data_IF_750297482703
#
_entry.id   IF_750297482703
#
_cell.length_a   1.000
_cell.length_b   1.000
_cell.length_c   1.000
_cell.angle_alpha   90.00
_cell.angle_beta   90.00
_cell.angle_gamma   90.00
#
_symmetry.space_group_name_H-M   'P 1'
#
loop_
_entity.id
_entity.type
_entity.pdbx_description
1 polymer ?
#
# COMPACT_ATOMS: atom_id res chain seq x y z
N UNK A 1 -6.44 -16.86 1.74
CA UNK A 1 -6.60 -17.48 0.24
C UNK A 1 -5.78 -17.13 -0.39
N UNK A 2 -5.18 -18.21 -1.27
CA UNK A 2 -4.24 -17.48 -2.66
C UNK A 2 -5.11 -17.05 -3.82
N UNK A 3 -4.32 -16.05 -4.67
CA UNK A 3 -4.52 -14.96 -5.59
C UNK A 3 -5.02 -15.96 -6.54
N UNK A 4 -3.89 -17.08 -6.98
CA UNK A 4 -4.16 -17.73 -8.39
C UNK A 4 -4.76 -19.12 -7.70
N UNK A 5 -5.19 -19.55 -8.85
CA UNK A 5 -6.15 -20.89 -8.94
C UNK A 5 -5.02 -22.10 -9.86
N UNK A 6 -4.42 -23.13 -9.63
CA UNK A 6 -4.20 -23.93 -10.45
C UNK A 6 -4.84 -24.75 -11.67
N UNK A 7 -4.71 -25.15 -12.84
CA UNK A 7 -5.71 -25.26 -13.85
C UNK A 7 -4.90 -26.06 -15.14
N UNK A 8 -5.43 -27.01 -15.63
CA UNK A 8 -4.84 -27.90 -16.89
C UNK A 8 -3.87 -27.03 -17.82
N UNK A 9 -4.66 -25.67 -18.19
CA UNK A 9 -4.38 -24.38 -18.69
C UNK A 9 -3.45 -23.33 -18.15
N UNK A 10 -2.84 -23.74 -16.81
CA UNK A 10 -2.41 -22.66 -16.29
C UNK A 10 -2.44 -22.09 -15.22
N UNK A 11 -2.23 -21.31 -14.89
CA UNK A 11 -2.73 -20.35 -13.16
C UNK A 11 -4.16 -19.22 -13.87
N UNK A 12 -4.48 -19.51 -13.00
CA UNK A 12 -6.31 -18.34 -13.15
C UNK A 12 -6.43 -17.69 -11.86
N UNK A 13 -6.90 -16.29 -12.15
CA UNK A 13 -7.06 -15.52 -10.66
C UNK A 13 -8.56 -15.04 -11.59
N UNK A 14 -9.61 -15.69 -10.30
CA UNK A 14 -10.98 -15.86 -10.43
C UNK A 14 -11.62 -16.61 -11.71
N UNK A 15 -11.93 -16.09 -12.33
CA UNK A 15 -12.52 -17.20 -13.79
C UNK A 15 -11.65 -16.88 -15.24
N UNK A 16 -10.53 -16.31 -15.06
CA UNK A 16 -9.58 -15.50 -16.33
C UNK A 16 -8.40 -16.03 -15.72
N UNK A 17 -7.90 -17.15 -16.95
CA UNK A 17 -6.44 -17.74 -17.19
C UNK A 17 -5.28 -16.34 -17.27
N UNK A 18 -4.37 -16.68 -16.50
CA UNK A 18 -3.43 -15.38 -16.85
C UNK A 18 -2.22 -15.35 -18.08
N UNK A 19 -2.38 -16.49 -18.63
CA UNK A 19 -2.24 -16.68 -20.56
C UNK A 19 -2.64 -15.58 -21.22
N UNK A 20 -4.30 -16.15 -21.04
CA UNK A 20 -5.36 -14.95 -22.31
C UNK A 20 -4.92 -13.44 -21.33
N UNK A 21 -4.90 -12.65 -20.41
CA UNK A 21 -4.56 -11.68 -19.97
C UNK A 21 -3.45 -11.18 -20.28
N UNK A 22 -1.92 -12.12 -20.46
CA UNK A 22 -0.80 -11.44 -21.11
C UNK A 22 -0.92 -11.20 -22.73
N UNK A 23 -2.16 -12.29 -23.38
CA UNK A 23 -2.00 -12.09 -24.54
C UNK A 23 -2.56 -10.86 -25.27
N UNK A 24 -3.94 -10.63 -24.47
CA UNK A 24 -4.02 -9.52 -24.50
C UNK A 24 -4.05 -8.15 -24.53
N UNK A 25 -3.17 -8.10 -23.23
CA UNK A 25 -2.60 -6.53 -22.87
C UNK A 25 -1.05 -6.55 -22.95
N UNK A 26 -0.58 -7.29 -23.36
CA UNK A 26 1.00 -7.79 -22.64
C UNK A 26 1.29 -8.15 -22.15
N UNK A 27 2.97 -7.83 -21.76
CA UNK A 27 3.86 -7.50 -20.00
C UNK A 27 4.70 -7.18 -20.59
N UNK A 28 5.37 -6.31 -19.39
CA UNK A 28 4.82 -6.35 -17.95
C UNK A 28 3.19 -6.02 -17.92
N UNK A 29 2.82 -6.61 -16.69
CA UNK A 29 1.01 -5.92 -16.74
C UNK A 29 0.73 -6.49 -14.99
N UNK A 30 0.23 -5.29 -14.26
CA UNK A 30 0.17 -5.75 -13.16
C UNK A 30 -1.59 -6.47 -13.14
N UNK A 31 -1.77 -7.50 -12.68
CA UNK A 31 -3.39 -8.01 -12.19
C UNK A 31 -4.18 -7.85 -11.17
N UNK A 32 -4.97 -7.24 -10.88
CA UNK A 32 -5.58 -7.29 -9.44
C UNK A 32 -7.09 -8.41 -9.60
N UNK A 33 -7.48 -8.61 -8.68
CA UNK A 33 -9.07 -9.49 -8.12
C UNK A 33 -9.89 -8.80 -7.16
N UNK A 34 -10.93 -8.49 -8.14
CA UNK A 34 -11.96 -7.58 -7.60
C UNK A 34 -12.31 -8.17 -6.28
N UNK A 35 -12.76 -9.46 -6.70
CA UNK A 35 -12.64 -10.12 -5.39
C UNK A 35 -12.09 -10.34 -3.73
N UNK A 36 -10.68 -10.37 -4.38
CA UNK A 36 -9.87 -10.70 -3.72
C UNK A 36 -9.88 -9.04 -2.89
N UNK A 37 -10.05 -8.06 -3.21
CA UNK A 37 -9.85 -6.83 -2.69
C UNK A 37 -11.24 -6.44 -1.56
N UNK A 38 -12.23 -6.97 -2.34
CA UNK A 38 -13.99 -7.01 -1.38
C UNK A 38 -13.37 -8.04 -0.45
N UNK A 39 -12.93 -8.84 -0.14
CA UNK A 39 -13.00 -9.81 0.62
C UNK A 39 -11.87 -9.06 1.96
N UNK A 40 -10.93 -8.57 1.27
CA UNK A 40 -9.49 -8.17 2.58
C UNK A 40 -10.68 -7.17 3.19
N UNK A 41 -11.17 -6.34 2.64
CA UNK A 41 -11.88 -5.26 3.26
C UNK A 41 -13.18 -5.98 4.12
N UNK A 42 -14.12 -6.94 3.70
CA UNK A 42 -14.73 -7.49 5.01
C UNK A 42 -14.10 -7.85 5.49
N UNK A 43 -13.05 -9.19 5.59
CA UNK A 43 -12.62 -9.14 6.65
C UNK A 43 -12.14 -8.03 8.02
N UNK A 44 -12.02 -6.61 7.65
CA UNK A 44 -11.50 -5.89 8.28
C UNK A 44 -13.15 -5.28 9.31
N UNK A 45 -14.04 -5.44 8.28
CA UNK A 45 -15.75 -5.45 8.61
C UNK A 45 -16.35 -6.07 9.78
N UNK A 46 -16.03 -7.37 9.34
CA UNK A 46 -16.32 -8.50 10.17
C UNK A 46 -15.20 -8.94 11.47
N UNK A 47 -14.31 -7.97 11.40
CA UNK A 47 -13.51 -8.08 12.70
C UNK A 47 -14.03 -6.89 13.53
N UNK A 48 -14.67 -5.71 13.34
CA UNK A 48 -14.80 -4.70 13.82
C UNK A 48 -16.61 -4.94 13.92
N UNK A 49 -17.49 -6.12 13.52
CA UNK A 49 -18.51 -6.22 13.69
C UNK A 49 -18.59 -6.92 14.99
N UNK A 50 -17.66 -7.71 14.66
CA UNK A 50 -17.59 -9.12 15.98
C UNK A 50 -17.31 -8.44 17.03
N UNK A 51 -16.73 -7.29 17.03
CA UNK A 51 -16.36 -6.55 18.91
C UNK A 51 -17.05 -5.44 18.91
N UNK A 52 -18.56 -5.64 17.78
CA UNK A 52 -19.05 -4.18 18.53
C UNK A 52 -18.74 -3.13 18.40
N UNK A 53 -17.79 -2.81 17.09
CA UNK A 53 -17.12 -1.49 16.42
C UNK A 53 -17.85 -0.61 15.31
N UNK A 54 -19.07 -1.83 14.67
CA UNK A 54 -19.53 -1.65 13.61
C UNK A 54 -19.97 0.04 13.22
N UNK A 55 -20.38 0.71 14.64
CA UNK A 55 -21.18 1.85 14.02
C UNK A 55 -20.60 2.87 14.73
N UNK A 56 -19.37 2.44 15.39
CA UNK A 56 -18.16 4.08 15.94
C UNK A 56 -16.71 3.18 15.15
N UNK A 57 -16.57 2.94 13.92
CA UNK A 57 -15.18 2.76 13.36
C UNK A 57 -15.55 3.09 11.96
N UNK A 58 -14.08 3.74 11.33
CA UNK A 58 -13.92 3.62 10.13
C UNK A 58 -13.04 3.31 9.46
N UNK A 59 -12.75 2.25 8.26
CA UNK A 59 -11.47 2.03 7.72
C UNK A 59 -10.89 3.12 6.82
N UNK A 60 -10.40 3.82 7.23
CA UNK A 60 -9.74 4.63 5.75
C UNK A 60 -8.75 3.69 5.07
N UNK A 61 -8.80 3.60 3.72
CA UNK A 61 -7.91 2.78 2.76
C UNK A 61 -6.64 3.60 3.10
N UNK A 62 -5.27 3.18 3.49
CA UNK A 62 -4.06 3.98 3.09
C UNK A 62 -3.59 3.95 1.40
N UNK A 63 -3.63 4.99 0.80
CA UNK A 63 -4.20 5.32 -0.54
C UNK A 63 -2.51 5.13 -1.48
N UNK A 64 -1.49 5.82 -0.08
CA UNK A 64 -0.38 5.24 -0.75
C UNK A 64 0.69 3.63 -1.11
N UNK A 65 -0.74 2.98 -0.67
CA UNK A 65 -0.27 1.31 -0.69
C UNK A 65 -0.65 1.08 -2.78
N UNK A 66 -1.84 1.75 -2.90
CA UNK A 66 -2.35 1.50 -4.37
C UNK A 66 -3.02 2.98 -4.39
N UNK A 67 -2.56 3.80 -5.48
CA UNK A 67 -3.94 4.98 -5.99
C UNK A 67 -4.34 4.57 -7.30
N UNK A 68 -4.56 3.53 -7.69
CA UNK A 68 -5.56 3.18 -8.62
C UNK A 68 -6.85 3.89 -8.53
N UNK A 69 -7.45 4.64 -9.55
CA UNK A 69 -8.84 5.42 -9.47
C UNK A 69 -9.71 3.80 -9.05
N UNK A 70 -9.98 2.77 -10.02
CA UNK A 70 -10.61 1.45 -9.92
C UNK A 70 -10.52 1.03 -8.59
N UNK A 71 -9.24 0.57 -7.92
CA UNK A 71 -9.37 0.20 -6.60
C UNK A 71 -9.73 1.23 -5.48
N UNK A 72 -9.79 2.76 -5.69
CA UNK A 72 -10.05 3.87 -4.76
C UNK A 72 -11.81 3.76 -5.19
N UNK A 73 -12.50 3.70 -6.12
CA UNK A 73 -13.77 3.59 -6.42
C UNK A 73 -14.36 2.19 -5.76
N UNK A 74 -13.42 1.06 -5.87
CA UNK A 74 -14.27 0.10 -5.54
C UNK A 74 -14.35 0.23 -3.66
N UNK A 75 -13.02 0.69 -3.25
CA UNK A 75 -13.40 0.84 -1.59
C UNK A 75 -14.11 2.51 -1.36
N UNK A 76 -14.21 3.20 -2.46
CA UNK A 76 -15.37 3.92 -1.64
C UNK A 76 -16.75 3.41 -1.90
N UNK A 77 -16.84 2.86 -3.11
CA UNK A 77 -18.54 2.02 -3.46
C UNK A 77 -18.78 0.65 -1.82
N UNK A 78 -17.51 0.59 -0.93
CA UNK A 78 -17.55 -0.63 -0.01
C UNK A 78 -17.68 0.05 1.41
N UNK A 79 -18.06 1.53 1.03
CA UNK A 79 -17.81 2.86 2.23
C UNK A 79 -16.77 2.89 3.33
N UNK A 80 -15.79 2.61 2.60
CA UNK A 80 -14.05 3.47 3.05
C UNK A 80 -14.03 4.52 3.26
N UNK A 81 -13.36 5.23 4.37
CA UNK A 81 -12.52 6.19 4.25
C UNK A 81 -11.03 6.32 3.29
N UNK A 82 -10.50 6.89 3.67
CA UNK A 82 -9.33 7.17 3.08
C UNK A 82 -8.17 7.82 4.09
N UNK A 83 -7.21 7.56 4.24
CA UNK A 83 -5.87 7.85 4.63
C UNK A 83 -5.15 8.47 3.34
N UNK A 84 -4.93 9.74 2.91
CA UNK A 84 -4.10 10.16 1.98
C UNK A 84 -2.53 10.90 2.93
N UNK A 85 -1.89 11.41 1.86
CA UNK A 85 -0.27 11.91 2.24
C UNK A 85 0.36 12.99 1.21
N UNK A 86 -1.05 13.42 0.22
CA UNK A 86 -0.46 14.36 -0.65
C UNK A 86 -1.95 15.06 -0.97
N UNK A 87 -1.94 16.43 -1.82
CA UNK A 87 -3.13 17.12 -2.17
C UNK A 87 -3.32 16.03 -4.12
N UNK A 88 -2.55 15.28 -4.22
CA UNK A 88 -2.26 14.34 -5.64
C UNK A 88 -3.10 13.24 -5.08
N UNK A 89 -3.39 12.80 -3.86
CA UNK A 89 -4.06 11.54 -3.05
C UNK A 89 -5.58 12.01 -2.98
N UNK A 90 -5.75 13.39 -2.36
CA UNK A 90 -6.75 14.29 -2.41
C UNK A 90 -7.58 14.06 -3.41
N UNK A 91 -7.16 14.50 -4.59
CA UNK A 91 -7.57 14.83 -6.09
C UNK A 91 -8.61 13.45 -6.39
N UNK A 92 -7.61 12.22 -6.28
CA UNK A 92 -7.31 10.54 -6.56
C UNK A 92 -8.84 10.37 -5.61
N UNK A 93 -8.81 10.48 -4.81
CA UNK A 93 -9.49 9.87 -3.95
C UNK A 93 -11.39 10.21 -4.40
N UNK A 94 -11.36 11.87 -4.42
CA UNK A 94 -12.87 12.49 -4.73
C UNK A 94 -13.10 12.48 -6.67
N UNK A 95 -11.71 12.17 -7.48
CA UNK A 95 -11.64 11.58 -8.57
C UNK A 95 -12.68 10.05 -8.90
N UNK A 96 -12.46 9.39 -7.57
CA UNK A 96 -12.86 7.42 -7.21
C UNK A 96 -14.18 7.97 -6.69
N UNK A 97 -14.92 8.87 -6.67
CA UNK A 97 -16.11 9.02 -5.93
C UNK A 97 -16.59 8.64 -4.35
N UNK A 98 -14.59 8.72 -3.74
CA UNK A 98 -14.43 8.47 -2.30
C UNK A 98 -15.36 10.17 -1.25
N UNK A 99 -15.44 9.90 0.18
CA UNK A 99 -16.05 10.97 0.70
C UNK A 99 -15.15 11.62 1.02
N UNK A 100 -15.05 13.51 0.99
CA UNK A 100 -13.63 13.96 1.64
C UNK A 100 -14.29 14.09 3.34
N UNK A 101 -15.71 14.26 3.55
CA UNK A 101 -15.80 13.70 5.08
C UNK A 101 -15.57 12.61 6.19
N UNK A 102 -14.62 11.85 5.12
CA UNK A 102 -14.52 10.04 5.53
C UNK A 102 -12.80 9.96 5.36
N UNK A 103 -11.80 11.30 4.89
CA UNK A 103 -10.47 11.41 4.61
C UNK A 103 -9.79 12.20 5.58
N UNK A 104 -8.55 11.32 6.12
CA UNK A 104 -7.83 11.31 7.02
C UNK A 104 -6.64 12.05 6.02
N UNK A 105 -6.00 13.23 6.81
CA UNK A 105 -4.74 13.67 6.09
C UNK A 105 -3.11 13.57 6.62
N UNK A 106 -2.72 12.71 6.96
CA UNK A 106 -1.38 11.92 7.28
C UNK A 106 0.00 12.72 6.86
N UNK A 107 0.90 12.46 7.26
CA UNK A 107 2.20 13.22 6.60
C UNK A 107 2.90 13.95 7.01
N UNK A 108 4.21 14.00 6.81
CA UNK A 108 5.25 15.12 7.65
C UNK A 108 5.45 16.57 7.28
N UNK A 109 5.28 16.58 5.45
CA UNK A 109 5.10 17.84 5.02
C UNK A 109 4.01 18.57 3.77
N UNK A 110 2.90 18.56 4.83
CA UNK A 110 1.62 18.85 4.24
C UNK A 110 1.79 20.86 3.43
N UNK A 111 2.11 20.95 2.72
CA UNK A 111 1.90 22.46 1.94
C UNK A 111 0.67 23.47 2.35
N UNK A 112 0.73 24.32 2.17
CA UNK A 112 -0.35 25.37 2.71
C UNK A 112 -1.41 25.38 1.41
N UNK A 113 -0.83 24.87 0.10
CA UNK A 113 -2.37 24.50 -0.68
C UNK A 113 -2.62 23.35 -0.73
N UNK A 114 -1.71 22.62 -0.09
CA UNK A 114 -2.74 21.21 0.22
C UNK A 114 -3.70 21.37 1.52
N UNK A 115 -2.99 21.68 2.55
CA UNK A 115 -4.07 22.60 3.57
C UNK A 115 -5.16 23.17 3.53
N UNK A 116 -5.46 23.86 1.86
CA UNK A 116 -6.20 25.08 1.68
C UNK A 116 -7.34 23.69 1.08
N UNK A 117 -6.58 23.09 0.00
CA UNK A 117 -7.43 22.49 -0.93
C UNK A 117 -8.48 21.21 -0.03
N UNK A 118 -7.38 20.74 1.10
CA UNK A 118 -8.57 19.31 2.21
C UNK A 118 -9.93 20.64 3.01
N UNK A 119 -9.05 21.43 3.32
CA UNK A 119 -10.27 21.98 4.89
C UNK A 119 -11.44 22.62 3.38
N UNK A 120 -11.34 23.04 2.06
CA UNK A 120 -12.00 23.73 1.26
C UNK A 120 -13.26 22.20 1.30
N UNK A 121 -12.17 21.04 0.50
CA UNK A 121 -13.10 19.35 0.50
C UNK A 121 -13.61 19.03 1.59
N UNK A 122 -13.77 19.99 3.02
CA UNK A 122 -14.05 19.57 4.05
C UNK A 122 -13.95 17.92 4.53
N UNK A 123 -12.20 17.57 4.80
CA UNK A 123 -12.34 16.44 5.18
C UNK A 123 -12.33 16.22 6.65
N UNK A 124 -12.21 14.82 7.10
CA UNK A 124 -12.62 14.26 8.32
C UNK A 124 -11.72 15.10 9.35
N UNK A 125 -10.23 14.64 9.05
CA UNK A 125 -9.39 14.96 9.97
C UNK A 125 -7.96 15.32 9.93
N UNK A 126 -6.88 16.29 9.60
CA UNK A 126 -5.52 16.45 9.86
C UNK A 126 -4.78 15.73 10.85
N UNK A 127 -4.20 14.50 10.62
CA UNK A 127 -3.49 13.96 11.40
C UNK A 127 -1.78 14.97 11.09
N UNK A 128 -1.61 15.59 12.35
CA UNK A 128 -0.59 16.62 12.18
C UNK A 128 0.86 16.41 13.40
N UNK A 129 2.06 16.69 12.68
CA UNK A 129 3.07 15.77 13.42
C UNK A 129 4.19 16.75 13.90
N UNK A 130 3.80 17.79 14.03
CA UNK A 130 4.61 19.40 14.49
C UNK A 130 4.02 19.98 14.80
N UNK A 131 4.24 20.88 15.96
CA UNK A 131 4.14 22.17 16.56
C UNK A 131 4.17 23.01 15.36
N UNK A 132 5.38 23.53 14.23
CA UNK A 132 5.16 24.01 13.51
C UNK A 132 3.66 24.09 11.83
N UNK A 133 3.86 22.95 12.32
CA UNK A 133 2.37 22.45 11.05
C UNK A 133 1.60 23.14 11.81
N UNK A 134 0.86 22.77 13.02
CA UNK A 134 -0.04 23.27 13.84
C UNK A 134 -0.43 24.67 13.60
N UNK A 135 0.95 25.53 13.95
CA UNK A 135 0.83 27.03 13.23
C UNK A 135 0.91 27.60 12.02
N UNK A 136 1.11 26.38 11.00
CA UNK A 136 0.41 26.96 9.77
C UNK A 136 -0.67 26.65 9.32
N UNK A 137 -1.59 25.25 9.81
CA UNK A 137 -2.53 24.91 9.95
C UNK A 137 -3.58 26.07 10.35
N UNK A 138 -3.45 26.78 11.65
CA UNK A 138 -4.24 27.72 12.44
C UNK A 138 -4.39 28.67 11.06
N UNK A 139 -2.93 29.25 11.17
CA UNK A 139 -3.15 30.24 9.94
C UNK A 139 -3.86 30.26 8.84
N UNK A 140 -3.90 29.07 7.87
CA UNK A 140 -4.33 28.58 6.89
C UNK A 140 -6.09 28.65 6.86
N UNK A 141 -6.54 28.32 7.93
CA UNK A 141 -8.01 27.91 8.61
C UNK A 141 -8.03 29.26 8.91
N UNK A 142 -7.74 30.23 9.65
CA UNK A 142 -7.78 31.56 9.55
C UNK A 142 -8.25 32.41 8.31
N UNK A 143 -7.39 31.95 7.60
CA UNK A 143 -7.51 32.99 6.20
C UNK A 143 -8.69 32.50 5.54
N UNK A 144 -9.34 31.21 5.80
CA UNK A 144 -10.21 30.64 5.41
C UNK A 144 -11.91 30.88 6.04
N UNK A 145 -11.31 31.43 7.35
CA UNK A 145 -12.14 31.41 8.23
C UNK A 145 -13.04 30.54 8.52
N UNK A 146 -12.66 29.43 9.03
CA UNK A 146 -12.97 28.34 9.23
C UNK A 146 -11.69 27.81 10.89
N UNK A 147 -12.40 26.30 10.97
CA UNK A 147 -11.48 25.80 12.05
C UNK A 147 -11.44 24.10 11.35
N UNK A 148 -10.34 24.34 11.26
CA UNK A 148 -9.36 22.89 11.12
C UNK A 148 -9.42 21.76 12.11
N UNK A 149 -10.34 20.54 11.77
CA UNK A 149 -10.48 19.16 12.44
C UNK A 149 -8.48 18.83 12.52
N UNK A 150 -8.32 18.04 13.63
CA UNK A 150 -6.96 17.83 14.26
C UNK A 150 -7.02 16.64 14.66
N UNK A 151 -5.97 15.89 14.11
CA UNK A 151 -5.13 14.93 15.23
C UNK A 151 -4.10 14.92 15.35
N UNK A 152 -3.55 14.40 16.69
CA UNK A 152 -1.97 15.00 16.85
C UNK A 152 -1.56 13.43 16.42
N UNK A 153 -0.46 13.07 15.64
CA UNK A 153 0.12 11.67 15.20
C UNK A 153 1.27 11.26 16.46
N UNK A 154 1.19 10.78 17.25
CA UNK A 154 2.10 10.87 18.65
C UNK A 154 2.59 9.12 17.97
N UNK A 155 3.86 9.48 18.25
CA UNK A 155 5.00 8.24 18.24
C UNK A 155 5.08 7.77 19.61
N UNK A 156 4.57 6.48 20.32
CA UNK A 156 4.60 5.92 21.38
C UNK A 156 6.27 5.04 21.89
N UNK A 157 6.94 5.49 21.00
CA UNK A 157 8.42 4.92 21.65
C UNK A 157 8.50 3.35 21.54
N UNK A 158 7.49 2.80 20.49
CA UNK A 158 7.58 0.89 20.72
C UNK A 158 8.44 0.33 19.28
N UNK A 159 8.97 -0.32 19.33
CA UNK A 159 10.12 -1.36 18.63
C UNK A 159 8.93 -2.14 17.92
N UNK A 160 8.52 -1.93 16.65
CA UNK A 160 7.48 -2.81 15.90
C UNK A 160 8.35 -3.92 15.30
N UNK A 161 9.46 -4.16 15.70
CA UNK A 161 10.75 -5.47 15.22
C UNK A 161 10.47 -5.56 13.16
N UNK A 162 10.63 -4.80 12.63
CA UNK A 162 10.33 -4.87 11.38
C UNK A 162 11.50 -3.85 10.77
N UNK A 163 11.60 -4.03 9.21
CA UNK A 163 12.35 -3.56 8.77
C UNK A 163 12.97 -2.07 8.85
N UNK A 164 14.15 -1.74 9.19
CA UNK A 164 14.40 -0.23 9.61
C UNK A 164 13.85 0.85 8.76
N UNK A 165 13.22 0.78 7.33
CA UNK A 165 12.91 1.61 6.92
C UNK A 165 11.51 1.67 6.73
N UNK A 166 10.63 0.95 7.38
CA UNK A 166 9.41 0.31 7.36
C UNK A 166 8.81 0.89 8.92
N UNK A 167 9.65 1.47 9.68
CA UNK A 167 9.58 1.01 11.51
C UNK A 167 9.47 2.67 10.99
N UNK A 168 8.01 3.09 11.52
CA UNK A 168 8.10 4.70 12.19
C UNK A 168 7.46 5.11 13.77
N UNK A 169 7.74 3.81 14.69
CA UNK A 169 7.24 3.91 15.88
C UNK A 169 8.47 4.33 16.49
N UNK A 170 9.66 4.48 16.31
CA UNK A 170 11.05 5.09 16.89
C UNK A 170 11.27 6.23 17.35
N UNK A 171 11.80 6.64 18.25
CA UNK A 171 12.06 8.38 18.26
C UNK A 171 12.66 8.88 17.09
N UNK A 172 13.86 8.03 16.59
CA UNK A 172 15.01 8.41 15.40
C UNK A 172 14.15 8.60 14.18
N UNK A 173 12.77 8.55 14.41
CA UNK A 173 12.04 8.50 13.17
C UNK A 173 11.46 9.64 12.71
N UNK A 174 11.07 10.28 11.57
CA UNK A 174 10.48 11.85 11.06
C UNK A 174 9.21 11.72 11.51
N UNK A 175 8.60 10.44 12.16
CA UNK A 175 7.15 10.67 12.47
C UNK A 175 6.62 10.92 13.48
N UNK A 176 5.56 11.77 13.20
CA UNK A 176 5.14 11.99 14.63
C UNK A 176 5.38 13.29 15.78
N UNK A 177 5.25 13.24 16.87
CA UNK A 177 5.94 13.78 17.94
C UNK A 177 5.75 13.00 19.05
N UNK A 178 6.85 12.97 19.87
CA UNK A 178 7.42 11.93 20.52
C UNK A 178 6.16 12.09 22.23
N UNK A 179 5.67 10.69 22.37
CA UNK A 179 4.42 10.84 23.59
C UNK A 179 4.66 12.18 24.84
N UNK A 180 5.96 11.70 24.70
CA UNK A 180 6.27 12.78 26.68
C UNK A 180 5.87 13.87 26.20
N UNK A 181 6.28 14.49 25.06
CA UNK A 181 5.42 15.94 24.59
C UNK A 181 4.52 15.96 24.13
N UNK A 182 3.59 15.32 23.29
CA UNK A 182 2.54 15.23 22.81
C UNK A 182 1.37 15.99 24.04
N UNK A 183 1.50 15.69 25.27
CA UNK A 183 0.73 16.60 26.30
C UNK A 183 0.53 17.83 26.31
N UNK A 184 1.64 18.56 26.22
CA UNK A 184 1.58 19.69 25.94
C UNK A 184 1.81 20.42 24.69
N UNK A 185 1.92 19.82 23.76
CA UNK A 185 1.10 19.85 22.04
C UNK A 185 -0.35 20.16 22.01
N UNK A 186 -1.06 19.20 22.85
CA UNK A 186 -2.27 19.23 22.99
C UNK A 186 -3.05 20.59 23.80
N UNK A 187 -2.28 20.80 24.10
CA UNK A 187 -2.58 22.52 25.42
C UNK A 187 -2.49 23.55 24.64
N UNK A 188 -0.97 23.61 23.83
CA UNK A 188 -0.86 24.45 22.31
C UNK A 188 -2.06 24.56 21.35
N UNK A 189 -2.24 23.28 20.71
CA UNK A 189 -3.26 23.12 19.98
C UNK A 189 -4.58 23.57 20.35
N UNK A 190 -4.81 23.48 21.24
CA UNK A 190 -6.05 23.73 21.85
C UNK A 190 -6.17 25.20 22.16
N UNK A 191 -4.97 26.10 22.69
CA UNK A 191 -5.49 27.66 22.26
C UNK A 191 -5.41 28.16 21.11
N UNK A 192 -5.51 27.46 20.26
CA UNK A 192 -4.86 28.21 18.79
C UNK A 192 -7.05 28.01 18.27
N UNK A 193 -7.07 29.42 17.84
CA UNK A 193 -8.55 29.57 17.74
C UNK A 193 -9.13 29.16 16.08
N UNK A 194 -8.37 28.42 15.38
CA UNK A 194 -8.28 28.18 13.73
C UNK A 194 -8.49 26.49 14.14
N UNK A 195 -8.07 26.25 15.25
CA UNK A 195 -7.84 24.53 15.17
C UNK A 195 -9.22 24.04 16.01
N UNK A 196 -9.29 22.81 15.89
CA UNK A 196 -10.60 22.05 16.68
C UNK A 196 -10.11 20.55 16.66
N UNK A 197 -9.09 20.45 18.17
CA UNK A 197 -8.92 19.18 18.39
C UNK A 197 -9.70 18.23 18.28
N UNK A 198 -9.70 16.74 18.07
CA UNK A 198 -10.50 16.05 17.71
C UNK A 198 -10.24 14.72 17.93
N UNK A 199 -9.03 14.24 17.82
CA UNK A 199 -8.54 12.93 17.67
C UNK A 199 -6.84 12.66 18.29
N UNK A 200 -6.63 11.41 18.10
CA UNK A 200 -5.33 11.04 18.51
C UNK A 200 -5.14 10.04 17.39
N UNK A 201 -3.77 9.95 16.63
CA UNK A 201 -3.15 8.85 15.63
C UNK A 201 -2.07 8.59 16.27
N UNK A 202 -2.13 7.38 15.79
CA UNK A 202 -0.46 6.42 15.91
C UNK A 202 -0.88 5.39 15.34
N UNK A 203 0.87 5.39 14.37
CA UNK A 203 1.57 4.65 13.47
C UNK A 203 2.50 3.76 14.19
N UNK A 204 2.83 3.11 13.94
CA UNK A 204 4.12 2.52 14.66
C UNK A 204 5.10 1.48 13.45
N UNK A 205 4.24 1.27 12.66
CA UNK A 205 5.40 0.62 11.33
C UNK A 205 4.61 -0.06 10.38
N UNK A 206 5.25 -0.67 9.53
CA UNK A 206 4.47 -1.49 8.49
C UNK A 206 4.57 -3.09 8.55
N UNK A 207 4.30 -3.94 7.69
CA UNK A 207 4.54 -5.55 8.07
C UNK A 207 4.95 -6.11 9.14
N UNK A 208 3.82 -5.63 10.42
CA UNK A 208 3.68 -6.03 11.66
C UNK A 208 3.13 -7.56 11.05
N UNK A 209 3.53 -8.19 12.06
CA UNK A 209 3.10 -9.89 12.08
C UNK A 209 3.21 -9.98 13.26
N UNK A 210 3.19 -10.02 14.22
CA UNK A 210 2.71 -9.78 16.03
C UNK A 210 1.75 -9.03 16.25
N UNK A 211 0.77 -8.96 16.63
CA UNK A 211 -0.03 -7.92 16.96
C UNK A 211 0.23 -6.72 18.71
N UNK A 212 1.35 -7.96 19.17
CA UNK A 212 2.14 -7.30 20.50
C UNK A 212 2.53 -6.12 20.21
N UNK A 213 3.23 -5.84 19.80
CA UNK A 213 3.81 -4.26 19.83
C UNK A 213 2.81 -3.11 19.56
N UNK A 214 1.37 -3.54 18.36
CA UNK A 214 0.45 -2.40 18.27
C UNK A 214 -0.46 -2.52 19.46
N UNK A 215 -0.53 -3.55 20.19
CA UNK A 215 -1.49 -3.59 21.53
C UNK A 215 -0.38 -2.67 22.49
N UNK A 216 0.57 -2.53 22.99
CA UNK A 216 1.52 -2.13 23.71
C UNK A 216 1.61 -0.58 23.60
N UNK A 217 1.45 -0.34 22.09
CA UNK A 217 1.26 1.16 21.53
C UNK A 217 -0.10 2.29 22.18
N UNK A 218 -1.27 0.80 22.01
CA UNK A 218 -2.60 1.47 22.38
C UNK A 218 -2.76 1.62 23.60
N UNK A 219 -2.12 0.97 24.47
CA UNK A 219 -1.57 1.10 25.93
C UNK A 219 -1.29 2.68 26.42
N UNK A 220 0.27 3.24 25.81
CA UNK A 220 0.24 4.23 26.14
C UNK A 220 -0.88 5.88 25.31
N UNK A 221 -1.22 5.72 24.56
CA UNK A 221 -2.00 5.85 23.67
C UNK A 221 -3.13 6.59 24.43
N UNK A 222 -3.99 5.18 25.04
CA UNK A 222 -4.93 5.59 26.57
C UNK A 222 -4.63 6.12 27.48
N UNK A 223 -3.93 6.23 27.86
CA UNK A 223 -3.23 6.64 29.15
C UNK A 223 -2.81 8.82 28.73
N UNK A 224 -2.62 8.61 27.69
CA UNK A 224 -2.80 10.29 27.40
C UNK A 224 -3.92 10.33 26.93
N UNK A 225 -4.44 9.99 26.42
CA UNK A 225 -6.25 10.07 26.34
C UNK A 225 -6.58 10.52 27.38
N UNK A 226 -6.93 9.52 28.46
CA UNK A 226 -7.44 10.08 29.71
C UNK A 226 -7.09 11.26 30.44
N UNK A 227 -5.42 11.55 30.40
CA UNK A 227 -4.90 12.24 30.74
C UNK A 227 -5.57 13.71 30.32
N UNK A 228 -5.55 13.71 29.01
CA UNK A 228 -6.34 14.77 28.04
C UNK A 228 -7.60 15.03 28.19
N UNK A 229 -8.77 14.37 29.04
CA UNK A 229 -9.70 14.60 29.30
C UNK A 229 -10.01 14.94 30.80
N UNK A 230 -9.05 14.38 31.23
CA UNK A 230 -8.73 15.01 32.72
C UNK A 230 -8.55 16.84 32.42
N UNK A 231 -7.56 16.95 31.47
CA UNK A 231 -7.00 18.53 31.58
C UNK A 231 -8.59 19.27 30.41
N UNK A 232 -9.36 18.56 30.60
CA UNK A 232 -10.72 19.09 29.76
C UNK A 232 -10.52 19.40 27.87
N UNK A 233 -9.82 18.70 27.74
CA UNK A 233 -9.23 18.15 26.15
C UNK A 233 -9.78 16.71 26.00
N UNK A 234 -11.20 16.59 25.47
CA UNK A 234 -11.46 14.89 25.20
C UNK A 234 -11.32 15.39 23.86
N UNK A 235 -11.37 14.01 23.35
CA UNK A 235 -11.43 13.44 22.00
C UNK A 235 -11.78 12.50 21.51
N UNK A 236 -13.09 12.70 20.66
CA UNK A 236 -14.00 12.47 19.70
C UNK A 236 -13.54 11.03 19.04
N UNK A 237 -12.20 10.54 18.71
CA UNK A 237 -11.83 9.84 17.83
C UNK A 237 -10.24 8.94 18.43
N UNK A 238 -9.96 7.50 18.29
CA UNK A 238 -8.80 7.37 18.23
C UNK A 238 -8.70 6.74 16.84
N UNK A 239 -7.30 6.96 16.29
CA UNK A 239 -6.79 6.31 15.18
C UNK A 239 -6.08 5.12 15.06
N UNK A 240 -5.80 4.10 15.00
CA UNK A 240 -4.56 3.25 15.42
C UNK A 240 -3.72 3.16 14.44
N UNK A 241 -3.86 3.98 13.23
CA UNK A 241 -3.40 3.37 12.06
C UNK A 241 -3.12 1.69 11.25
N UNK A 242 -2.77 1.87 10.63
CA UNK A 242 -2.49 0.38 10.19
C UNK A 242 -1.19 -0.54 10.32
N UNK A 243 -0.51 -1.10 9.64
CA UNK A 243 0.86 -1.84 9.74
C UNK A 243 0.32 -3.01 9.46
N UNK A 244 -0.47 -3.69 9.62
CA UNK A 244 -0.47 -5.12 9.53
C UNK A 244 0.10 -5.78 8.38
N UNK A 245 0.37 -6.35 8.77
CA UNK A 245 1.41 -7.58 7.53
C UNK A 245 0.78 -8.60 6.81
N UNK A 246 1.57 -8.35 5.90
CA UNK A 246 0.84 -10.03 4.96
C UNK A 246 1.95 -10.74 4.64
N UNK A 247 1.31 -12.39 4.10
CA UNK A 247 2.20 -13.33 4.03
C UNK A 247 2.94 -12.82 2.56
N UNK A 248 4.40 -12.56 2.32
CA UNK A 248 5.18 -12.90 1.14
C UNK A 248 6.01 -13.71 1.06
N UNK A 249 6.82 -14.52 2.29
CA UNK A 249 7.48 -16.01 2.13
C UNK A 249 6.21 -16.85 2.16
N UNK A 250 6.43 -18.45 2.00
CA UNK A 250 6.06 -19.33 2.20
C UNK A 250 5.91 -20.05 3.46
N UNK A 251 7.12 -19.62 4.51
CA UNK A 251 7.25 -20.26 5.56
C UNK A 251 7.08 -18.85 6.52
N UNK A 252 6.67 -18.20 6.18
CA UNK A 252 6.27 -16.74 7.19
C UNK A 252 4.80 -16.59 7.15
N UNK A 253 4.00 -17.27 7.45
CA UNK A 253 2.50 -16.94 7.82
C UNK A 253 2.44 -15.60 8.43
N UNK A 254 1.47 -14.70 8.13
CA UNK A 254 0.46 -13.72 8.75
C UNK A 254 -0.53 -14.24 9.23
N UNK A 255 -0.68 -13.18 10.33
CA UNK A 255 -2.51 -13.45 11.03
C UNK A 255 -2.80 -13.23 9.98
N UNK A 256 -4.40 -13.68 10.67
CA UNK A 256 -5.51 -12.97 10.16
C UNK A 256 -5.82 -11.74 10.51
N UNK A 257 -6.79 -11.03 10.01
CA UNK A 257 -7.10 -10.04 10.31
C UNK A 257 -7.66 -9.99 11.68
N UNK A 258 -8.81 -10.94 11.99
CA UNK A 258 -9.36 -10.97 13.10
C UNK A 258 -8.62 -10.99 14.33
N UNK A 259 -7.40 -12.37 14.02
CA UNK A 259 -6.34 -12.59 15.42
C UNK A 259 -5.37 -11.03 15.65
N UNK A 260 -5.24 -10.26 14.55
CA UNK A 260 -4.21 -9.01 14.37
C UNK A 260 -5.27 -8.05 15.09
N UNK A 261 -6.34 -7.89 15.15
CA UNK A 261 -6.93 -6.91 15.84
C UNK A 261 -7.38 -7.08 17.26
N UNK A 262 -8.10 -8.46 17.41
CA UNK A 262 -8.45 -9.29 18.25
C UNK A 262 -8.00 -8.23 20.02
N UNK A 263 -6.96 -8.43 20.24
CA UNK A 263 -5.58 -7.82 21.42
C UNK A 263 -6.04 -6.31 21.54
N UNK A 264 -6.14 -5.64 20.02
CA UNK A 264 -6.36 -3.78 20.20
C UNK A 264 -7.78 -3.89 20.60
N UNK A 265 -8.46 -4.61 19.65
CA UNK A 265 -10.37 -3.96 20.49
C UNK A 265 -10.38 -4.00 21.41
N UNK A 266 -10.35 -5.45 22.24
CA UNK A 266 -10.40 -5.50 23.36
C UNK A 266 -10.17 -4.72 24.31
N UNK A 267 -8.48 -3.92 24.13
CA UNK A 267 -8.29 -2.52 24.94
C UNK A 267 -9.31 -1.37 24.93
N UNK A 268 -10.42 -1.51 23.64
CA UNK A 268 -11.06 -0.31 23.44
C UNK A 268 -11.99 -0.47 23.51
N UNK A 269 -12.62 -1.78 23.83
CA UNK A 269 -14.21 -2.11 24.38
C UNK A 269 -15.00 -1.18 25.28
N UNK A 270 -14.67 -0.45 26.33
CA UNK A 270 -15.24 0.24 27.01
C UNK A 270 -15.06 2.12 26.70
N UNK A 271 -14.69 1.58 25.26
CA UNK A 271 -14.18 3.70 25.15
C UNK A 271 -15.18 3.68 24.66
N UNK A 272 -15.71 5.05 24.63
CA UNK A 272 -16.46 5.72 23.62
C UNK A 272 -16.36 6.38 22.70
N UNK A 273 -14.89 6.38 21.88
CA UNK A 273 -14.54 7.20 20.78
C UNK A 273 -14.74 6.48 19.50
N UNK A 274 -14.81 6.87 18.31
CA UNK A 274 -14.78 6.91 17.40
C UNK A 274 -13.44 6.10 17.19
N UNK A 275 -13.62 4.93 16.37
CA UNK A 275 -11.93 4.11 16.04
C UNK A 275 -12.03 4.24 14.25
N UNK A 276 -10.49 4.96 13.85
CA UNK A 276 -10.04 4.91 12.39
C UNK A 276 -9.47 4.01 12.83
N UNK A 277 -8.85 3.10 11.51
CA UNK A 277 -7.71 2.45 10.73
C UNK A 277 -7.36 2.66 9.85
N UNK A 278 -6.00 2.19 9.49
CA UNK A 278 -5.24 3.07 8.47
C UNK A 278 -4.98 1.64 7.19
N UNK A 279 -5.73 0.71 7.01
CA UNK A 279 -4.81 -0.56 6.55
C UNK A 279 -5.04 0.13 5.00
N UNK A 280 -3.48 -0.36 4.60
CA UNK A 280 -3.40 -0.09 3.30
C UNK A 280 -2.50 -1.87 2.57
N UNK A 281 -1.59 -1.95 2.76
CA UNK A 281 -0.91 -3.00 2.38
C UNK A 281 -1.77 -4.65 2.47
N UNK A 282 -2.46 -4.53 3.38
CA UNK A 282 -3.07 -5.58 3.66
C UNK A 282 -5.04 -5.78 3.04
N UNK A 283 -4.84 -4.59 2.47
CA UNK A 283 -6.34 -4.53 1.75
C UNK A 283 -5.42 -4.92 0.45
N UNK A 284 -4.56 -4.63 -0.29
CA UNK A 284 -4.19 -5.11 -1.91
C UNK A 284 -3.01 -5.82 -1.96
N UNK A 285 -2.19 -5.51 -1.07
CA UNK A 285 -1.03 -6.61 -1.00
C UNK A 285 -0.89 -8.07 -2.30
N UNK A 286 -1.98 -8.86 -1.08
CA UNK A 286 -2.61 -10.28 -1.72
C UNK A 286 -2.99 -10.43 -2.85
N UNK A 287 -3.75 -8.94 -3.05
CA UNK A 287 -5.06 -9.20 -4.25
C UNK A 287 -4.18 -8.67 -6.20
N UNK A 288 -3.38 -8.50 -5.47
CA UNK A 288 -2.78 -8.15 -7.02
C UNK A 288 -1.13 -9.05 -7.23
N UNK A 289 -0.70 -9.11 -8.42
CA UNK A 289 0.39 -9.79 -8.93
C UNK A 289 0.90 -8.56 -10.31
N UNK A 290 2.38 -9.16 -10.71
CA UNK A 290 2.91 -8.77 -11.88
C UNK A 290 2.88 -9.58 -12.78
N UNK A 291 2.41 -10.00 -13.88
CA UNK A 291 2.98 -10.65 -15.00
C UNK A 291 4.12 -10.04 -15.97
N UNK A 292 4.80 -11.32 -16.05
CA UNK A 292 5.92 -10.93 -16.52
C UNK A 292 6.65 -11.85 -17.82
N UNK A 293 7.27 -12.00 -18.77
CA UNK A 293 7.60 -12.68 -19.64
C UNK A 293 9.33 -12.97 -19.35
N UNK A 294 9.66 -14.05 -19.41
CA UNK A 294 11.36 -14.67 -20.00
C UNK A 294 11.54 -14.16 -21.08
N UNK A 295 12.71 -13.39 -21.14
CA UNK A 295 12.90 -12.41 -22.23
C UNK A 295 14.28 -13.38 -22.81
N UNK A 296 15.68 -13.80 -22.02
CA UNK A 296 16.59 -14.54 -22.36
C UNK A 296 16.98 -15.09 -20.99
N UNK A 297 17.61 -16.33 -21.39
CA UNK A 297 18.31 -17.51 -20.02
C UNK A 297 19.71 -17.19 -20.25
N UNK A 298 20.13 -16.60 -19.09
CA UNK A 298 21.87 -16.41 -19.44
C UNK A 298 22.44 -17.18 -18.48
N UNK A 299 22.53 -18.92 -18.43
CA UNK A 299 23.45 -19.26 -17.72
C UNK A 299 24.66 -18.90 -17.37
N UNK A 300 25.58 -19.28 -16.30
CA UNK A 300 26.46 -18.66 -15.76
C UNK A 300 27.87 -19.75 -15.29
N UNK A 301 28.97 -19.56 -14.65
CA UNK A 301 29.62 -20.30 -13.96
C UNK A 301 29.02 -20.22 -12.65
N UNK A 302 29.03 -19.41 -12.25
CA UNK A 302 28.47 -19.18 -10.41
C UNK A 302 26.89 -19.01 -10.48
N UNK A 303 26.22 -18.05 -11.33
CA UNK A 303 24.73 -17.80 -11.10
C UNK A 303 24.48 -17.94 -12.59
N UNK A 304 22.94 -18.43 -12.73
CA UNK A 304 22.19 -18.46 -13.51
C UNK A 304 21.23 -17.22 -13.74
N UNK A 305 21.36 -16.86 -14.82
CA UNK A 305 20.40 -15.39 -15.02
C UNK A 305 18.96 -15.33 -15.61
N UNK A 306 17.64 -15.55 -15.35
CA UNK A 306 16.69 -15.32 -16.31
C UNK A 306 15.91 -12.97 -16.19
N UNK A 307 16.71 -12.79 -17.11
CA UNK A 307 16.69 -11.76 -18.12
C UNK A 307 14.69 -11.79 -18.40
N UNK A 308 13.97 -11.17 -17.70
CA UNK A 308 12.65 -10.62 -17.94
C UNK A 308 12.38 -9.74 -18.62
N UNK A 309 10.78 -9.89 -19.01
CA UNK A 309 10.33 -7.93 -19.47
C UNK A 309 10.23 -7.12 -18.39
N UNK A 310 10.07 -7.75 -17.13
CA UNK A 310 9.39 -6.29 -16.16
C UNK A 310 11.04 -6.17 -15.27
N UNK A 311 11.35 -5.08 -14.40
CA UNK A 311 12.06 -4.33 -14.25
C UNK A 311 11.88 -3.52 -12.81
N UNK A 312 13.23 -2.99 -11.97
CA UNK A 312 12.88 -2.43 -10.36
C UNK A 312 12.55 -1.44 -10.77
N UNK A 313 11.93 -0.50 -12.23
CA UNK A 313 10.95 0.44 -12.35
C UNK A 313 9.60 -0.29 -12.34
N UNK A 314 9.34 -1.06 -12.89
CA UNK A 314 7.81 -1.56 -12.85
C UNK A 314 7.81 -2.05 -10.81
N UNK A 315 8.41 -2.78 -10.51
CA UNK A 315 8.18 -3.52 -9.09
C UNK A 315 9.83 -2.86 -7.82
N UNK A 316 9.95 -1.98 -7.70
CA UNK A 316 10.85 -1.31 -6.87
C UNK A 316 11.32 -2.04 -5.62
N UNK A 317 10.35 -2.73 -5.53
CA UNK A 317 10.33 -3.43 -3.55
C UNK A 317 11.58 -4.71 -3.30
N UNK A 318 11.88 -5.35 -4.48
CA UNK A 318 12.90 -6.23 -4.11
C UNK A 318 14.53 -5.45 -4.14
N UNK A 319 14.51 -4.70 -5.06
CA UNK A 319 15.84 -3.66 -5.35
C UNK A 319 15.74 -2.48 -3.70
N UNK A 320 14.59 -2.28 -3.41
CA UNK A 320 14.96 -1.40 -2.36
C UNK A 320 15.10 -1.69 -0.81
N UNK A 321 14.18 -2.81 -0.98
CA UNK A 321 14.21 -3.73 0.60
C UNK A 321 14.21 -4.55 0.65
N UNK A 322 15.34 -4.96 -0.14
CA UNK A 322 15.25 -7.15 -0.01
C UNK A 322 14.48 -7.57 0.16
N UNK A 323 12.94 -7.26 -0.61
CA UNK A 323 11.53 -7.78 0.01
C UNK A 323 11.56 -8.85 -0.79
N UNK A 324 11.32 -10.08 -0.47
CA UNK A 324 10.91 -11.45 -0.98
C UNK A 324 9.46 -11.36 -1.91
N UNK A 325 9.51 -11.50 -3.21
CA UNK A 325 7.91 -12.24 -3.48
C UNK A 325 8.04 -13.42 -4.38
N UNK A 326 6.88 -14.27 -3.92
CA UNK A 326 6.74 -15.69 -4.60
C UNK A 326 6.83 -15.56 -5.90
N UNK A 327 7.62 -16.27 -6.68
CA UNK A 327 7.52 -16.34 -8.62
C UNK A 327 7.35 -17.62 -8.83
N UNK A 328 6.05 -17.59 -9.57
CA UNK A 328 5.77 -18.70 -10.18
C UNK A 328 5.55 -18.74 -11.42
N UNK A 329 5.94 -19.67 -12.10
CA UNK A 329 5.29 -19.94 -13.48
C UNK A 329 4.10 -19.91 -13.89
N UNK A 330 3.34 -19.48 -15.07
CA UNK A 330 2.05 -19.76 -15.14
C UNK A 330 1.20 -20.59 -15.89
N UNK A 331 2.41 -21.04 -16.67
CA UNK A 331 1.94 -22.17 -17.02
C UNK A 331 2.62 -23.99 -16.76
N UNK A 332 2.00 -24.48 -15.81
CA UNK A 332 2.43 -25.17 -15.73
C UNK A 332 2.64 -26.90 -16.22
N UNK A 333 4.20 -26.84 -16.30
CA UNK A 333 4.56 -28.13 -17.29
C UNK A 333 3.89 -29.23 -16.85
N UNK A 334 3.11 -29.70 -18.46
CA UNK A 334 2.29 -30.75 -18.28
C UNK A 334 3.23 -31.92 -18.32
N UNK A 335 2.44 -33.31 -17.69
CA UNK A 335 3.00 -34.54 -17.89
C UNK A 335 3.05 -34.68 -18.99
N UNK A 336 4.46 -35.38 -19.55
CA UNK A 336 4.56 -35.92 -20.85
C UNK A 336 3.38 -36.90 -20.98
N UNK A 337 2.81 -36.53 -22.08
CA UNK A 337 1.85 -37.45 -23.03
C UNK A 337 2.58 -37.98 -23.90
N UNK A 338 2.72 -39.48 -23.71
CA UNK A 338 3.40 -40.16 -24.53
C UNK A 338 3.61 -40.24 -25.91
N UNK A 339 4.29 -39.89 -26.57
CA UNK A 339 4.24 -39.56 -27.79
C UNK A 339 4.62 -38.14 -28.88
N UNK A 340 6.06 -37.06 -28.51
CA UNK A 340 6.27 -35.99 -28.70
C UNK A 340 7.85 -36.03 -28.89
N UNK A 341 8.56 -35.91 -29.86
CA UNK A 341 10.25 -36.05 -29.46
C UNK A 341 10.70 -35.03 -29.01
N UNK A 342 11.94 -35.18 -28.20
CA UNK A 342 13.15 -34.65 -27.59
C UNK A 342 12.65 -33.26 -27.46
N UNK A 343 11.77 -32.37 -26.97
CA UNK A 343 11.96 -31.52 -26.25
C UNK A 343 12.68 -31.55 -25.23
N UNK A 344 13.60 -30.98 -25.13
CA UNK A 344 14.91 -31.00 -23.71
C UNK A 344 13.92 -31.12 -22.22
N UNK A 345 13.50 -31.67 -21.02
CA UNK A 345 13.00 -31.59 -19.65
C UNK A 345 14.28 -30.85 -19.69
N UNK A 346 13.79 -29.22 -19.05
CA UNK A 346 14.13 -27.63 -18.69
C UNK A 346 14.28 -28.99 -16.87
N UNK A 347 14.96 -29.16 -16.59
CA UNK A 347 15.68 -29.19 -15.40
C UNK A 347 15.32 -28.49 -14.26
N UNK A 348 14.55 -28.11 -13.55
CA UNK A 348 14.83 -27.45 -12.33
C UNK A 348 16.43 -27.28 -11.92
N UNK A 349 16.15 -25.46 -11.67
CA UNK A 349 17.72 -24.77 -11.74
C UNK A 349 17.82 -23.72 -10.65
N UNK A 350 18.30 -22.87 -10.42
CA UNK A 350 18.09 -21.85 -9.72
C UNK A 350 18.63 -20.96 -10.46
N UNK A 351 18.02 -19.91 -10.07
CA UNK A 351 18.07 -18.53 -10.88
C UNK A 351 17.33 -17.11 -10.35
N UNK A 352 18.72 -16.14 -11.00
CA UNK A 352 18.36 -14.77 -10.73
C UNK A 352 17.52 -14.40 -11.80
N UNK A 353 16.47 -13.87 -11.00
CA UNK A 353 15.13 -13.53 -11.77
C UNK A 353 15.64 -11.53 -11.73
N UNK A 354 16.19 -11.38 -12.98
CA UNK A 354 16.27 -10.05 -13.00
C UNK A 354 15.67 -9.36 -14.32
N UNK A 355 15.33 -8.00 -14.26
CA UNK A 355 15.01 -6.91 -15.51
C UNK A 355 16.43 -6.55 -16.08
N UNK A 356 15.88 -6.14 -17.36
CA UNK A 356 16.28 -5.32 -18.29
C UNK A 356 17.39 -3.85 -17.99
N UNK A 357 17.09 -3.26 -16.93
CA UNK A 357 17.62 -2.06 -16.64
C UNK A 357 18.75 -1.89 -16.39
N UNK A 358 19.69 -0.88 -16.73
CA UNK A 358 21.09 -1.01 -17.02
C UNK A 358 21.32 -0.68 -15.26
N UNK A 359 20.85 -1.01 -13.94
CA UNK A 359 21.51 -0.94 -12.70
C UNK A 359 21.81 -2.75 -12.16
N UNK A 360 22.77 -2.84 -11.32
CA UNK A 360 23.46 -3.98 -10.73
C UNK A 360 22.05 -3.95 -9.59
N UNK A 361 21.44 -3.47 -9.06
CA UNK A 361 20.30 -3.50 -8.10
C UNK A 361 18.90 -3.94 -9.11
N UNK A 362 19.01 -4.54 -10.26
CA UNK A 362 17.85 -4.79 -10.98
C UNK A 362 17.22 -6.33 -10.75
N UNK A 363 16.93 -6.38 -9.58
CA UNK A 363 16.67 -7.76 -8.87
C UNK A 363 15.15 -7.56 -8.70
N UNK A 364 14.34 -9.08 -9.17
CA UNK A 364 12.88 -9.12 -8.80
C UNK A 364 12.74 -10.28 -8.07
N UNK A 365 13.90 -11.21 -8.36
CA UNK A 365 14.21 -12.58 -7.22
C UNK A 365 15.05 -13.02 -7.47
N UNK A 366 15.74 -13.78 -5.70
CA UNK A 366 17.30 -14.17 -5.71
C UNK A 366 16.69 -15.74 -5.51
N UNK A 367 17.93 -16.47 -6.22
CA UNK A 367 17.96 -17.53 -6.24
C UNK A 367 16.60 -18.42 -6.40
N UNK A 368 15.99 -18.25 -7.49
CA UNK A 368 14.35 -19.15 -7.76
C UNK A 368 15.10 -20.49 -8.09
N UNK A 369 14.17 -21.66 -7.50
CA UNK A 369 14.36 -22.94 -7.96
C UNK A 369 13.10 -23.12 -9.20
N UNK A 370 13.32 -22.81 -10.63
CA UNK A 370 12.75 -22.90 -11.51
C UNK A 370 13.04 -23.39 -12.86
N UNK A 371 11.86 -24.28 -13.55
CA UNK A 371 12.20 -24.99 -14.62
C UNK A 371 11.92 -24.05 -15.81
N UNK A 372 12.81 -22.97 -16.13
CA UNK A 372 12.41 -22.17 -17.27
C UNK A 372 13.13 -22.19 -18.35
N UNK A 373 12.16 -21.86 -19.76
CA UNK A 373 12.44 -21.30 -21.17
C UNK A 373 12.30 -20.20 -21.64
N UNK A 374 13.02 -19.55 -22.37
CA UNK A 374 12.56 -18.16 -23.12
C UNK A 374 11.40 -18.05 -23.80
N UNK A 375 10.49 -17.11 -23.48
CA UNK A 375 9.08 -17.11 -23.68
C UNK A 375 8.21 -17.70 -22.58
N UNK A 376 8.82 -18.16 -21.50
CA UNK A 376 7.99 -18.66 -20.05
C UNK A 376 7.06 -17.12 -19.84
N UNK A 377 5.71 -17.32 -19.44
CA UNK A 377 5.12 -16.47 -18.73
C UNK A 377 5.19 -16.67 -17.01
N UNK A 378 5.66 -15.60 -16.49
CA UNK A 378 5.67 -15.55 -14.95
C UNK A 378 5.06 -14.60 -14.22
N UNK A 379 4.46 -15.08 -12.98
CA UNK A 379 3.94 -13.88 -12.29
C UNK A 379 4.71 -14.09 -10.67
N UNK A 380 4.79 -12.91 -10.36
CA UNK A 380 4.83 -12.12 -9.61
C UNK A 380 3.73 -12.03 -8.28
N UNK A 381 4.19 -12.60 -7.32
CA UNK A 381 2.74 -12.79 -6.31
C UNK A 381 2.85 -11.90 -5.23
N UNK A 382 1.96 -10.99 -4.90
CA UNK A 382 1.96 -10.47 -3.67
C UNK A 382 1.89 -8.83 -3.86
N UNK A 383 2.05 -8.61 -5.23
CA UNK A 383 2.64 -6.88 -6.17
C UNK A 383 1.33 -6.04 -5.86
N UNK A 384 0.49 -6.48 -5.04
CA UNK A 384 -0.48 -5.29 -5.01
C UNK A 384 -0.56 -4.08 -4.46
N UNK A 385 0.33 -3.96 -3.80
CA UNK A 385 0.77 -2.64 -2.49
C UNK A 385 2.20 -2.43 -2.53
N UNK A 386 2.67 -1.00 -3.09
CA UNK A 386 3.86 -0.59 -3.21
C UNK A 386 4.70 -1.03 -4.38
N UNK A 387 3.47 -1.60 -5.44
CA UNK A 387 4.50 -2.21 -6.98
C UNK A 387 3.86 -0.86 -7.75
N UNK A 388 2.95 -0.95 -8.67
CA UNK A 388 2.57 0.48 -8.98
C UNK A 388 2.93 1.64 -8.70
N UNK A 389 2.28 1.84 -7.19
CA UNK A 389 3.04 2.94 -7.19
C UNK A 389 4.14 3.34 -6.24
N UNK A 390 4.81 2.75 -6.87
CA UNK A 390 6.08 3.25 -6.85
C UNK A 390 6.97 2.88 -8.03
N UNK A 391 6.25 2.84 -9.02
CA UNK A 391 6.83 2.35 -10.19
C UNK A 391 7.38 3.91 -11.22
N UNK A 392 8.21 3.78 -11.35
CA UNK A 392 9.49 5.02 -12.31
C UNK A 392 9.22 5.00 -14.02
N UNK A 393 10.04 6.07 -14.33
CA UNK A 393 10.75 5.27 -15.86
C UNK A 393 11.58 5.38 -16.42
N UNK A 394 12.67 4.75 -15.28
CA UNK A 394 13.97 4.60 -15.17
C UNK A 394 14.14 3.70 -16.36
N UNK A 395 15.06 4.46 -17.49
CA UNK A 395 16.08 3.97 -18.48
C UNK A 395 14.94 4.61 -19.64
N UNK A 396 13.88 5.48 -18.89
CA UNK A 396 12.53 6.28 -20.45
C UNK A 396 12.08 4.63 -20.40
N UNK A 397 11.63 3.55 -19.69
CA UNK A 397 10.63 2.96 -19.66
C UNK A 397 9.21 3.35 -19.41
N UNK A 398 7.98 2.91 -20.41
CA UNK A 398 6.63 3.03 -19.86
C UNK A 398 6.45 2.30 -18.98
N UNK A 399 5.52 2.76 -18.22
CA UNK A 399 4.45 2.17 -17.03
C UNK A 399 3.95 1.10 -17.60
N UNK A 400 3.84 -0.20 -16.83
CA UNK A 400 2.96 -1.46 -17.24
C UNK A 400 1.77 -1.08 -17.05
N UNK A 401 0.86 -1.71 -17.83
CA UNK A 401 -1.05 -1.60 -17.69
C UNK A 401 -1.49 -2.31 -16.64
N UNK A 402 -1.93 -2.11 -15.50
CA UNK A 402 -3.09 -2.21 -14.99
C UNK A 402 -4.22 -2.95 -15.33
N UNK A 403 -4.37 -4.17 -15.17
CA UNK A 403 -5.93 -4.86 -15.21
C UNK A 403 -6.41 -5.08 -14.32
N UNK A 404 -7.75 -5.01 -13.64
CA UNK A 404 -8.76 -5.47 -12.70
C UNK A 404 -9.61 -6.88 -13.17
N UNK A 405 -9.61 -7.98 -12.23
CA UNK A 405 -10.42 -9.27 -12.99
C UNK A 405 -11.54 -9.35 -12.00
N UNK A 406 -13.02 -9.59 -12.98
CA UNK A 406 -14.15 -9.08 -11.73
C UNK A 406 -15.08 -10.46 -12.62
N UNK A 407 -15.31 -12.06 -11.73
CA UNK A 407 -15.68 -12.86 -11.90
C UNK A 407 -14.80 -13.44 -13.52
N UNK A 408 -15.21 -13.49 -14.80
CA UNK A 408 -15.55 -14.01 -15.83
C UNK A 408 -14.78 -12.78 -16.84
N UNK A 409 -15.12 -11.67 -16.32
CA UNK A 409 -14.45 -10.28 -17.28
C UNK A 409 -13.37 -9.98 -16.89
N UNK A 410 -12.33 -9.02 -17.71
CA UNK A 410 -11.19 -7.89 -17.50
C UNK A 410 -11.28 -6.95 -17.44
N UNK A 411 -11.30 -6.04 -16.74
CA UNK A 411 -11.35 -4.32 -17.10
C UNK A 411 -9.96 -3.94 -16.77
N UNK A 412 -9.94 -3.41 -18.08
CA UNK A 412 -8.35 -2.27 -17.89
C UNK A 412 -8.65 -1.19 -17.51
N UNK A 413 -8.00 -1.27 -16.31
CA UNK A 413 -7.64 0.12 -15.22
C UNK A 413 -6.62 0.96 -15.86
N UNK A 414 -5.62 0.69 -16.38
CA UNK A 414 -4.52 1.70 -16.70
C UNK A 414 -4.10 1.10 -17.94
N UNK A 415 -3.87 1.84 -18.85
CA UNK A 415 -3.19 1.33 -20.27
C UNK A 415 -1.78 1.62 -20.24
N UNK A 416 -1.02 1.01 -20.51
CA UNK A 416 0.20 1.22 -20.55
C UNK A 416 0.31 2.24 -21.20
N UNK A 417 2.09 3.09 -20.88
CA UNK A 417 2.74 4.56 -21.13
C UNK A 417 2.88 4.38 -22.37
N UNK A 418 2.72 5.19 -23.85
CA UNK A 418 3.80 5.53 -24.82
C UNK A 418 4.57 6.25 -24.22
N UNK A 419 5.95 5.73 -25.00
CA UNK A 419 7.35 6.40 -25.15
C UNK A 419 7.21 7.84 -25.20
N UNK A 420 6.48 8.43 -25.77
CA UNK A 420 5.79 9.62 -26.58
C UNK A 420 5.87 10.52 -25.73
N UNK A 421 4.99 9.94 -24.53
CA UNK A 421 3.98 10.45 -23.30
C UNK A 421 5.47 10.96 -22.52
N UNK A 422 6.51 10.05 -22.26
CA UNK A 422 7.81 10.39 -21.33
C UNK A 422 8.12 11.33 -21.19
N UNK A 423 8.78 12.33 -22.39
CA UNK A 423 8.84 13.37 -22.92
C UNK A 423 8.00 15.04 -23.55
N UNK A 424 6.40 14.16 -23.29
CA UNK A 424 5.80 15.22 -24.19
C UNK A 424 5.59 16.64 -22.92
N UNK A 425 6.48 16.51 -21.98
CA UNK A 425 6.24 17.84 -20.90
C UNK A 425 7.68 18.58 -21.75
N UNK A 426 8.72 17.86 -22.25
CA UNK A 426 10.15 18.56 -22.77
C UNK A 426 10.13 19.37 -23.51
N UNK A 427 10.99 20.31 -23.58
CA UNK A 427 11.08 21.09 -25.28
C UNK A 427 13.38 21.16 -25.20
N UNK A 428 13.32 21.01 -26.18
CA UNK A 428 14.40 21.12 -26.68
C UNK A 428 15.06 22.70 -26.72
N UNK A 429 16.72 22.54 -26.72
CA UNK A 429 17.43 24.23 -26.73
C UNK A 429 16.72 24.96 -28.06
N UNK A 430 16.70 25.88 -28.08
CA UNK A 430 17.05 27.27 -29.42
C UNK A 430 18.16 26.94 -30.06
N UNK A 431 17.87 26.86 -31.34
CA UNK A 431 18.83 26.59 -32.30
C UNK A 431 19.68 27.76 -32.05
N UNK A 432 20.85 28.14 -31.70
CA UNK A 432 22.09 29.24 -31.94
C UNK A 432 21.68 30.12 -33.12
N UNK A 433 21.59 31.20 -33.14
CA UNK A 433 21.52 32.03 -34.24
C UNK A 433 23.12 31.82 -34.65
N UNK A 434 23.16 31.46 -35.98
CA UNK A 434 24.50 31.89 -36.56
C UNK A 434 25.19 33.04 -36.78
#
# INVERSE_FOLDING_TARGET
MRLTTPHPDGLFIEGVALTDIAAHFGTPCYVYSRAALASAYAGYRNALDTHGFSSRSVICYAVKANSSLAILNLFASLGAGFDIVSGGELARVIAAGGKAEKIVFSGVGKSREEMRAALAAGIHCFNVESASELTQLNAVAGELNTRAPISLRVNPNVDPKTHPYISTGLKSTKFGVAIDAAFSLYQYAASLPHLAVKGIDCHIGSQLLDPAPAAEAIDKVLALVDQLAMANIPLTHIDIGGGMGIQYHPDEPAPSVADYLAPILKKLSDRSEHLILEPGRSLVGNAGLLLTQVMVLKPGEEKNFAIVDSAMNDLMRPALYDAYHEIVKVMLSSTPSDGAGDMAKTSEQRWEIVGPVCESGDFLGHDRALALAEGDLLAILSAGAYGMAMASNYNTRPRAAEVMVDGNKVHLIRRREEVAELFALESVLPAKSA
#
